data_IF_371001325539
#
_entry.id   IF_371001325539
#
_cell.length_a   1.000
_cell.length_b   1.000
_cell.length_c   1.000
_cell.angle_alpha   90.00
_cell.angle_beta   90.00
_cell.angle_gamma   90.00
#
_symmetry.space_group_name_H-M   'P 1'
#
loop_
_entity.id
_entity.type
_entity.pdbx_description
1 polymer ?
#
# COMPACT_ATOMS: atom_id res chain seq x y z
N UNK A 1 -9.19 25.14 48.61
CA UNK A 1 -8.10 24.99 47.88
C UNK A 1 -8.26 24.52 46.94
N UNK A 2 -9.52 24.45 45.98
CA UNK A 2 -10.30 23.42 45.26
C UNK A 2 -10.57 24.19 43.86
N UNK A 3 -9.95 25.35 43.63
CA UNK A 3 -10.25 25.92 42.53
C UNK A 3 -8.95 26.07 41.16
N UNK A 4 -7.81 25.16 41.26
CA UNK A 4 -6.90 25.43 40.59
C UNK A 4 -7.05 23.81 39.55
N UNK A 5 -7.83 23.16 40.46
CA UNK A 5 -7.59 21.74 39.30
C UNK A 5 -8.63 21.99 38.35
N UNK A 6 -9.38 22.53 38.15
CA UNK A 6 -10.68 22.58 36.89
C UNK A 6 -9.79 23.50 35.54
N UNK A 7 -9.32 24.65 35.74
CA UNK A 7 -8.18 25.20 34.38
C UNK A 7 -7.37 24.38 34.04
N UNK A 8 -6.75 23.47 34.48
CA UNK A 8 -5.56 22.57 33.63
C UNK A 8 -6.23 21.63 33.01
N UNK A 9 -7.36 20.93 33.25
CA UNK A 9 -8.20 20.29 32.15
C UNK A 9 -8.52 21.41 30.84
N UNK A 10 -8.87 22.45 30.58
CA UNK A 10 -9.07 23.15 29.53
C UNK A 10 -7.97 23.27 28.46
N UNK A 11 -6.60 23.11 28.54
CA UNK A 11 -5.55 23.28 28.06
C UNK A 11 -4.47 21.83 27.50
N UNK A 12 -5.56 20.64 27.70
CA UNK A 12 -5.07 19.70 27.05
C UNK A 12 -5.94 18.91 25.93
N UNK A 13 -5.21 18.27 24.60
CA UNK A 13 -5.75 17.35 23.81
C UNK A 13 -6.42 16.79 24.07
N UNK A 14 -8.08 17.10 23.88
CA UNK A 14 -8.73 15.61 23.89
C UNK A 14 -8.41 14.21 23.24
N UNK A 15 -7.56 14.45 22.26
CA UNK A 15 -7.20 13.18 21.59
C UNK A 15 -6.22 12.12 22.10
N UNK A 16 -5.10 13.06 22.49
CA UNK A 16 -3.30 12.43 22.72
C UNK A 16 -3.31 12.81 24.22
N UNK A 17 -3.61 13.54 24.70
CA UNK A 17 -3.69 14.35 26.59
C UNK A 17 -2.73 15.27 26.22
N UNK A 18 -2.04 15.57 25.11
CA UNK A 18 -0.57 17.08 25.69
C UNK A 18 -1.08 17.97 25.56
N UNK A 19 -0.88 18.92 26.41
CA UNK A 19 -0.76 20.20 26.51
C UNK A 19 -0.43 20.68 25.10
N UNK A 20 -1.78 21.40 25.03
CA UNK A 20 -1.94 22.70 24.19
C UNK A 20 -1.31 23.78 23.96
N UNK A 21 -0.76 24.16 23.17
CA UNK A 21 -0.03 25.64 22.85
C UNK A 21 -0.40 26.17 20.87
N UNK A 22 -0.16 27.18 20.91
CA UNK A 22 -0.40 28.14 19.55
C UNK A 22 0.10 29.29 19.18
N UNK A 23 1.78 28.96 19.84
CA UNK A 23 3.10 29.87 19.69
C UNK A 23 3.42 29.22 18.04
N UNK A 24 3.91 28.15 18.40
CA UNK A 24 4.83 27.62 17.44
C UNK A 24 4.28 26.37 16.63
N UNK A 25 4.12 26.13 15.43
CA UNK A 25 3.34 25.61 14.50
C UNK A 25 3.75 24.23 14.38
N UNK A 26 5.04 24.19 14.39
CA UNK A 26 6.44 23.32 14.44
C UNK A 26 6.28 22.14 15.94
N UNK A 27 5.91 22.33 17.17
CA UNK A 27 5.79 22.43 18.31
C UNK A 27 5.12 21.21 18.34
N UNK A 28 4.97 20.37 19.55
CA UNK A 28 4.21 19.14 19.86
C UNK A 28 2.65 20.01 20.49
N UNK A 29 1.76 19.96 20.25
CA UNK A 29 0.56 20.04 20.89
C UNK A 29 0.13 21.44 20.65
N UNK A 30 0.35 21.69 19.29
CA UNK A 30 0.32 23.17 18.37
C UNK A 30 -1.27 23.02 17.99
N UNK A 31 -2.18 24.07 18.51
CA UNK A 31 -3.71 24.17 18.04
C UNK A 31 -4.04 25.57 17.48
N UNK A 32 -4.62 25.90 16.32
CA UNK A 32 -4.18 27.73 16.03
C UNK A 32 -5.56 27.90 17.22
N UNK A 33 -5.59 29.54 17.26
CA UNK A 33 -6.09 29.88 18.32
C UNK A 33 -7.63 29.89 18.14
N UNK A 34 -7.95 29.78 17.07
CA UNK A 34 -9.29 29.66 16.15
C UNK A 34 -9.89 28.60 16.94
N UNK A 35 -9.59 27.33 17.17
CA UNK A 35 -9.99 25.92 16.80
C UNK A 35 -9.68 25.42 18.61
N UNK A 36 -9.43 26.29 19.38
CA UNK A 36 -9.27 26.21 21.13
C UNK A 36 -10.57 26.48 21.82
N UNK A 37 -11.54 27.33 20.79
CA UNK A 37 -12.82 26.70 21.23
C UNK A 37 -14.00 26.25 20.85
N UNK A 38 -13.77 24.86 19.84
CA UNK A 38 -14.17 24.13 19.56
C UNK A 38 -14.46 22.88 20.75
N UNK A 39 -15.56 22.46 20.54
CA UNK A 39 -15.58 20.76 21.66
C UNK A 39 -15.46 19.72 20.82
N UNK A 40 -15.07 18.96 20.46
CA UNK A 40 -13.62 18.38 21.38
C UNK A 40 -12.44 19.39 20.99
N UNK A 41 -11.64 19.86 21.87
CA UNK A 41 -10.26 20.40 21.24
C UNK A 41 -9.18 19.57 21.03
N UNK A 42 -8.75 19.46 20.26
CA UNK A 42 -7.89 18.57 19.50
C UNK A 42 -6.56 19.18 19.00
N UNK A 43 -5.26 18.59 19.25
CA UNK A 43 -4.07 19.78 18.95
C UNK A 43 -4.20 19.15 16.89
N UNK A 44 -3.09 19.83 16.66
CA UNK A 44 -2.94 19.82 14.80
C UNK A 44 -2.45 18.32 14.58
N UNK A 45 -1.51 17.59 15.37
CA UNK A 45 -1.61 16.54 14.87
C UNK A 45 -2.82 15.46 15.18
N UNK A 46 -3.40 15.49 16.27
CA UNK A 46 -5.17 14.70 16.58
C UNK A 46 -5.95 15.56 15.64
N UNK A 47 -5.74 16.48 15.13
CA UNK A 47 -6.67 16.93 14.16
C UNK A 47 -6.58 16.24 12.11
N UNK A 48 -4.72 16.21 12.47
CA UNK A 48 -4.41 15.72 11.14
C UNK A 48 -4.42 14.12 11.20
N UNK A 49 -4.47 13.43 12.02
CA UNK A 49 -5.04 12.33 12.31
C UNK A 49 -6.25 11.71 12.13
N UNK A 50 -7.12 12.65 12.60
CA UNK A 50 -8.72 12.59 12.65
C UNK A 50 -9.71 13.02 11.31
N UNK A 51 -8.81 13.93 10.63
CA UNK A 51 -9.27 14.20 9.31
C UNK A 51 -8.32 14.23 8.02
N UNK A 52 -7.56 14.08 8.19
CA UNK A 52 -6.44 13.33 7.20
C UNK A 52 -5.66 12.30 7.07
N UNK A 53 -6.19 11.30 8.44
CA UNK A 53 -5.82 9.75 8.59
C UNK A 53 -4.21 9.89 8.52
N UNK A 54 -3.70 10.96 9.14
CA UNK A 54 -1.93 10.92 9.37
C UNK A 54 -1.85 10.35 10.88
N UNK A 55 -2.18 9.16 10.54
CA UNK A 55 -1.82 8.64 12.11
C UNK A 55 -0.44 8.31 11.97
N UNK A 56 0.53 8.84 12.81
CA UNK A 56 1.41 8.52 13.15
C UNK A 56 1.90 7.12 12.91
N UNK A 57 2.03 6.42 12.07
CA UNK A 57 1.90 5.34 11.75
C UNK A 57 3.92 5.66 12.41
N UNK A 58 4.35 5.14 13.99
CA UNK A 58 5.85 4.88 14.32
C UNK A 58 6.06 3.68 12.74
N UNK A 59 6.71 4.06 12.12
CA UNK A 59 7.53 3.38 10.99
C UNK A 59 8.54 2.60 11.72
N UNK A 60 8.93 1.30 11.38
CA UNK A 60 9.89 0.87 11.95
C UNK A 60 10.34 -0.04 11.05
N UNK A 61 11.88 0.13 11.35
CA UNK A 61 12.94 -0.88 10.40
C UNK A 61 12.73 -2.18 10.19
N UNK A 62 12.62 -3.39 9.30
CA UNK A 62 12.80 -4.35 8.96
C UNK A 62 13.15 -5.20 10.34
N UNK A 63 14.10 -5.50 10.80
CA UNK A 63 14.93 -6.24 11.89
C UNK A 63 13.91 -5.46 13.26
N UNK A 64 13.56 -4.53 13.63
CA UNK A 64 12.19 -4.66 14.55
C UNK A 64 11.20 -5.04 14.70
N UNK A 65 10.93 -5.05 13.18
CA UNK A 65 9.17 -5.51 12.82
C UNK A 65 9.04 -7.21 13.33
N UNK A 66 10.07 -7.97 12.71
CA UNK A 66 10.19 -8.97 12.36
C UNK A 66 10.41 -9.42 13.69
N UNK A 67 11.06 -8.83 15.17
CA UNK A 67 10.90 -8.58 16.42
C UNK A 67 9.46 -9.44 16.87
N UNK A 68 9.18 -8.03 16.70
CA UNK A 68 7.41 -8.33 16.89
C UNK A 68 6.80 -9.32 16.09
N UNK A 69 6.76 -9.64 14.77
CA UNK A 69 6.13 -10.65 14.65
C UNK A 69 6.99 -12.42 15.37
N UNK A 70 7.34 -12.26 15.75
CA UNK A 70 8.09 -13.11 16.49
C UNK A 70 7.24 -13.60 17.92
N UNK A 71 7.00 -12.02 18.46
CA UNK A 71 6.30 -12.10 19.72
C UNK A 71 4.40 -12.75 19.05
N UNK A 72 4.16 -12.58 18.04
CA UNK A 72 2.92 -13.25 17.84
C UNK A 72 3.05 -14.80 17.85
N UNK A 73 4.04 -15.07 16.66
CA UNK A 73 4.56 -16.88 16.65
C UNK A 73 4.10 -18.02 18.47
N UNK A 74 4.41 -16.58 19.29
CA UNK A 74 4.62 -17.65 20.74
C UNK A 74 2.55 -17.79 21.37
N UNK A 75 1.74 -16.42 20.84
CA UNK A 75 0.38 -16.47 21.22
C UNK A 75 -0.92 -17.08 20.16
N UNK A 76 -2.05 -17.33 20.69
CA UNK A 76 -3.13 -17.85 20.02
C UNK A 76 -3.82 -16.80 19.09
N UNK A 77 -3.30 -16.51 17.99
CA UNK A 77 -3.64 -15.65 17.13
C UNK A 77 -4.29 -15.38 15.53
N UNK A 78 -4.83 -14.62 15.53
CA UNK A 78 -5.50 -14.58 14.15
C UNK A 78 -4.50 -13.60 12.91
N UNK A 79 -3.88 -13.99 12.16
CA UNK A 79 -3.50 -12.93 11.36
C UNK A 79 -4.26 -12.83 10.49
N UNK A 80 -4.41 -11.37 9.88
CA UNK A 80 -4.90 -10.84 9.32
C UNK A 80 -3.66 -9.99 8.17
N UNK A 81 -3.47 -10.90 7.25
CA UNK A 81 -2.37 -10.04 6.27
C UNK A 81 -2.92 -9.19 4.99
N UNK A 82 -2.87 -7.52 5.14
CA UNK A 82 -3.27 -7.13 4.36
C UNK A 82 -2.38 -6.78 3.25
N UNK A 83 -2.68 -6.41 1.58
CA UNK A 83 -1.46 -6.37 0.73
C UNK A 83 -2.03 -5.56 -0.33
N UNK A 84 -1.63 -4.70 -1.18
CA UNK A 84 -2.31 -4.08 -2.07
C UNK A 84 -2.05 -4.81 -3.35
N UNK A 85 -3.27 -4.73 -3.72
CA UNK A 85 -3.32 -5.97 -5.20
C UNK A 85 -2.04 -4.98 -6.50
N UNK A 86 -1.57 -3.42 -6.42
CA UNK A 86 -0.86 -3.09 -7.26
C UNK A 86 0.48 -3.01 -7.01
N UNK A 87 0.57 -3.50 -5.67
CA UNK A 87 1.92 -3.94 -5.51
C UNK A 87 2.46 -4.92 -4.44
N UNK A 88 2.05 -6.28 -4.89
CA UNK A 88 1.44 -7.28 -4.39
C UNK A 88 2.78 -7.91 -3.72
N UNK A 89 3.68 -7.95 -4.32
CA UNK A 89 5.41 -8.38 -3.84
C UNK A 89 5.58 -7.56 -2.84
N UNK A 90 5.91 -5.73 -3.16
CA UNK A 90 6.41 -5.33 -2.12
C UNK A 90 5.65 -5.51 -1.03
N UNK A 91 4.51 -5.60 -1.38
CA UNK A 91 3.44 -5.59 0.66
C UNK A 91 3.50 -6.96 0.76
N UNK A 92 3.55 -8.29 0.34
CA UNK A 92 3.56 -9.34 0.99
C UNK A 92 5.22 -9.60 1.82
N UNK A 93 4.60 -9.82 3.28
CA UNK A 93 5.55 -9.89 3.92
C UNK A 93 6.55 -11.47 4.28
N UNK A 94 7.40 -11.39 2.91
CA UNK A 94 8.30 -12.82 2.66
C UNK A 94 8.82 -13.72 4.08
N UNK A 95 8.25 -14.82 4.97
CA UNK A 95 8.82 -15.68 5.45
C UNK A 95 7.62 -15.18 6.25
N UNK A 96 6.55 -14.23 6.52
CA UNK A 96 5.61 -13.89 7.43
C UNK A 96 5.32 -15.81 8.49
N UNK A 97 5.33 -16.75 7.75
CA UNK A 97 4.79 -17.65 7.90
C UNK A 97 5.93 -18.20 9.46
N UNK A 98 7.16 -18.17 8.82
CA UNK A 98 8.73 -18.50 9.76
C UNK A 98 8.51 -17.29 11.00
N UNK A 99 7.77 -16.36 11.47
CA UNK A 99 7.73 -15.78 12.32
C UNK A 99 6.51 -16.14 13.37
N UNK A 100 5.26 -16.21 12.91
CA UNK A 100 4.34 -16.13 13.12
C UNK A 100 3.66 -17.92 13.63
N UNK A 101 4.40 -18.83 13.73
CA UNK A 101 4.47 -19.85 13.70
C UNK A 101 3.16 -20.82 13.04
N UNK A 102 2.56 -21.72 13.88
CA UNK A 102 1.36 -22.20 13.30
C UNK A 102 -0.14 -21.47 13.25
N UNK A 103 0.20 -19.93 13.63
CA UNK A 103 -1.26 -19.06 13.57
C UNK A 103 -1.79 -18.89 12.01
N UNK A 104 -3.32 -19.05 11.93
CA UNK A 104 -3.76 -19.06 11.07
C UNK A 104 -3.69 -17.59 10.25
N UNK A 105 -3.47 -17.85 8.49
CA UNK A 105 -3.41 -16.76 8.23
C UNK A 105 -4.54 -16.37 7.17
N UNK A 106 -4.69 -14.82 7.28
CA UNK A 106 -6.04 -14.36 6.07
C UNK A 106 -5.51 -13.50 5.34
N UNK A 107 -5.37 -13.67 4.05
CA UNK A 107 -4.66 -12.64 3.20
C UNK A 107 -6.23 -11.56 2.59
N UNK A 108 -5.68 -10.63 3.37
CA UNK A 108 -6.52 -9.60 3.12
C UNK A 108 -5.90 -8.60 1.27
N UNK A 109 -6.54 -9.39 0.74
CA UNK A 109 -5.79 -7.87 -0.78
C UNK A 109 -7.13 -6.66 -1.30
N UNK A 110 -6.42 -5.83 -0.75
CA UNK A 110 -7.04 -4.44 -1.00
C UNK A 110 -7.09 -3.74 -2.13
N UNK A 111 -7.77 -2.63 -2.51
CA UNK A 111 -7.67 -1.78 -3.72
C UNK A 111 -8.51 -2.57 -4.88
N UNK A 112 -9.24 -3.38 -4.27
CA UNK A 112 -9.73 -4.31 -5.84
C UNK A 112 -10.60 -3.21 -6.85
N UNK A 113 -10.76 -1.99 -6.17
CA UNK A 113 -12.25 -1.23 -6.84
C UNK A 113 -11.03 -0.05 -7.78
N UNK A 114 -9.86 -0.16 -7.94
CA UNK A 114 -9.03 0.66 -8.41
C UNK A 114 -9.01 -0.32 -9.70
N UNK A 115 -9.18 -1.79 -9.75
CA UNK A 115 -9.03 -2.63 -10.94
C UNK A 115 -10.06 -2.06 -11.91
N UNK A 116 -9.42 -2.30 -13.39
CA UNK A 116 -10.57 -2.10 -14.67
C UNK A 116 -11.77 -2.85 -14.40
N UNK A 117 -12.88 -2.58 -14.57
CA UNK A 117 -14.43 -3.19 -14.10
C UNK A 117 -14.51 -4.63 -15.40
N UNK A 118 -13.59 -5.03 -16.61
CA UNK A 118 -13.20 -5.96 -17.50
C UNK A 118 -12.82 -7.16 -17.11
N UNK A 119 -12.12 -6.66 -15.09
CA UNK A 119 -11.13 -7.74 -14.42
C UNK A 119 -11.89 -8.83 -14.55
N UNK A 120 -10.79 -10.24 -14.62
CA UNK A 120 -11.74 -11.46 -14.36
C UNK A 120 -11.44 -11.83 -12.22
N UNK A 121 -12.46 -12.03 -12.34
CA UNK A 121 -12.58 -11.53 -10.42
C UNK A 121 -11.60 -13.27 -10.02
N UNK A 122 -12.47 -14.61 -10.49
CA UNK A 122 -12.20 -15.83 -10.39
C UNK A 122 -10.03 -15.73 -10.66
N UNK A 123 -9.42 -15.41 -12.07
CA UNK A 123 -8.28 -15.38 -12.56
C UNK A 123 -7.65 -14.37 -11.35
N UNK A 124 -7.73 -13.46 -11.18
CA UNK A 124 -7.27 -12.67 -9.97
C UNK A 124 -6.85 -13.35 -8.84
N UNK A 125 -8.16 -13.88 -8.25
CA UNK A 125 -7.99 -14.85 -7.02
C UNK A 125 -6.87 -15.65 -7.05
N UNK A 126 -7.14 -16.32 -8.15
CA UNK A 126 -6.09 -18.07 -8.48
C UNK A 126 -4.85 -17.65 -8.52
N UNK A 127 -4.34 -16.15 -9.30
CA UNK A 127 -3.15 -15.53 -9.59
C UNK A 127 -2.87 -15.57 -7.51
N UNK A 128 -3.33 -14.25 -7.03
CA UNK A 128 -3.08 -14.16 -6.21
C UNK A 128 -2.62 -15.64 -5.00
N UNK A 129 -3.53 -16.41 -4.86
CA UNK A 129 -3.64 -17.66 -4.13
C UNK A 129 -2.18 -18.20 -4.52
N UNK A 130 -1.99 -18.58 -6.08
CA UNK A 130 -0.52 -19.41 -6.64
C UNK A 130 0.35 -18.44 -5.68
N UNK A 131 0.72 -16.90 -6.37
CA UNK A 131 1.64 -15.85 -5.98
C UNK A 131 1.97 -16.47 -3.98
N UNK A 132 0.69 -16.22 -3.28
CA UNK A 132 1.19 -16.61 -1.76
C UNK A 132 1.63 -17.57 -1.31
N UNK A 133 1.55 -18.73 -2.68
CA UNK A 133 1.77 -20.31 -1.87
C UNK A 133 3.47 -20.46 -2.66
N UNK A 134 3.77 -19.53 -3.53
CA UNK A 134 5.02 -19.57 -4.26
C UNK A 134 6.17 -19.14 -3.26
N UNK A 135 5.42 -18.14 -2.00
CA UNK A 135 5.97 -17.05 -1.59
C UNK A 135 6.14 -17.83 -0.09
N UNK A 136 5.46 -18.86 0.02
CA UNK A 136 5.68 -19.84 1.21
C UNK A 136 4.39 -19.36 2.29
N UNK A 137 3.55 -18.89 1.91
CA UNK A 137 2.66 -17.86 2.36
C UNK A 137 1.33 -19.20 2.73
N UNK A 138 0.74 -19.78 3.98
CA UNK A 138 -0.36 -20.81 4.25
C UNK A 138 -1.34 -19.67 4.63
N UNK A 139 -1.91 -19.35 3.48
CA UNK A 139 -3.18 -18.95 3.91
C UNK A 139 -4.84 -19.73 3.89
N UNK A 140 -5.45 -19.53 5.13
CA UNK A 140 -6.74 -20.17 5.32
C UNK A 140 -7.62 -19.65 4.21
N UNK A 141 -7.58 -18.36 4.15
CA UNK A 141 -8.48 -17.58 3.06
C UNK A 141 -8.00 -16.30 2.24
N UNK A 142 -8.08 -16.28 1.10
CA UNK A 142 -7.79 -14.89 0.04
C UNK A 142 -9.38 -14.52 0.13
N UNK A 143 -9.08 -13.03 1.07
CA UNK A 143 -10.52 -11.75 0.74
C UNK A 143 -9.85 -10.62 0.10
N UNK A 144 -10.88 -10.83 -1.21
CA UNK A 144 -10.68 -9.07 -2.32
C UNK A 144 -11.50 -8.65 -1.35
N UNK A 145 -11.08 -6.96 -0.85
CA UNK A 145 -12.18 -5.94 -0.82
C UNK A 145 -11.02 -4.67 -1.01
N UNK A 146 -12.15 -4.23 -0.67
CA UNK A 146 -12.02 -2.56 -1.05
C UNK A 146 -12.30 -1.70 0.65
N UNK A 147 -11.09 -1.49 1.40
CA UNK A 147 -10.83 -0.33 2.39
C UNK A 147 -11.78 0.74 2.39
N UNK A 148 -11.87 0.79 1.17
CA UNK A 148 -12.17 2.71 0.55
C UNK A 148 -13.26 2.72 0.67
N UNK A 149 -13.82 1.65 0.05
CA UNK A 149 -15.59 1.62 -0.53
C UNK A 149 -16.14 0.61 -0.44
N UNK A 150 -15.82 0.28 1.21
CA UNK A 150 -16.38 -0.89 1.78
C UNK A 150 -17.23 -2.18 1.25
N UNK A 151 -16.47 -2.32 -0.22
CA UNK A 151 -16.82 -3.53 -0.53
C UNK A 151 -16.03 -5.16 -0.54
N UNK A 152 -16.42 -5.97 -0.28
CA UNK A 152 -15.83 -7.31 -0.10
C UNK A 152 -15.62 -7.28 1.47
N UNK A 153 -16.12 -6.51 2.30
CA UNK A 153 -15.79 -6.66 3.82
C UNK A 153 -16.84 -7.45 4.86
N UNK A 154 -17.93 -7.86 3.95
CA UNK A 154 -18.55 -8.53 4.47
C UNK A 154 -18.14 -9.94 4.72
N UNK A 155 -17.28 -10.33 3.36
CA UNK A 155 -16.48 -11.96 3.56
C UNK A 155 -15.35 -11.76 4.04
N UNK A 156 -15.02 -10.63 4.19
CA UNK A 156 -13.77 -10.32 5.41
C UNK A 156 -14.19 -10.80 7.10
N UNK A 157 -15.50 -10.23 7.13
CA UNK A 157 -16.05 -10.31 8.39
C UNK A 157 -16.31 -11.96 8.44
N UNK A 158 -17.00 -12.20 7.49
CA UNK A 158 -17.49 -14.26 7.41
C UNK A 158 -16.20 -14.59 7.72
N UNK A 159 -15.13 -14.53 6.83
CA UNK A 159 -13.67 -15.11 7.46
C UNK A 159 -13.30 -15.15 8.43
N UNK A 160 -13.68 -13.57 9.12
CA UNK A 160 -13.15 -13.41 10.39
C UNK A 160 -14.14 -14.49 11.35
N UNK A 161 -15.18 -14.28 11.71
CA UNK A 161 -16.08 -15.20 12.29
C UNK A 161 -15.74 -17.06 12.08
N UNK A 162 -15.40 -16.96 10.87
CA UNK A 162 -15.32 -18.69 10.77
C UNK A 162 -13.64 -19.34 10.93
N UNK A 163 -12.85 -18.37 10.76
CA UNK A 163 -11.62 -18.73 11.31
C UNK A 163 -10.48 -18.34 12.38
N UNK A 164 -11.40 -16.71 13.34
CA UNK A 164 -11.01 -16.51 14.42
C UNK A 164 -11.13 -17.53 15.59
N UNK A 165 -12.07 -17.79 15.77
CA UNK A 165 -12.50 -18.40 17.02
C UNK A 165 -12.01 -17.40 18.55
N UNK A 166 -11.80 -18.41 19.49
CA UNK A 166 -11.31 -17.38 20.79
C UNK A 166 -9.94 -16.50 20.79
N UNK A 167 -9.67 -16.66 19.32
CA UNK A 167 -8.18 -15.88 19.41
C UNK A 167 -8.12 -14.20 19.03
N UNK A 168 -6.63 -13.55 19.71
CA UNK A 168 -6.73 -12.39 19.05
C UNK A 168 -6.63 -12.11 17.90
N UNK A 169 -6.77 -11.15 17.01
CA UNK A 169 -7.20 -10.51 15.34
C UNK A 169 -5.64 -9.87 15.68
N UNK A 170 -4.38 -10.33 14.92
CA UNK A 170 -3.04 -9.34 14.79
C UNK A 170 -3.55 -8.68 12.82
N UNK A 171 -3.43 -7.86 12.95
CA UNK A 171 -3.34 -6.90 11.28
C UNK A 171 -2.02 -6.67 11.17
N UNK A 172 -1.32 -6.98 9.52
CA UNK A 172 -0.13 -6.96 9.41
C UNK A 172 0.08 -6.48 8.14
N UNK A 173 0.46 -6.08 7.99
CA UNK A 173 1.22 -4.92 6.18
C UNK A 173 1.93 -4.18 6.52
N UNK A 174 2.69 -3.81 4.98
CA UNK A 174 3.40 -2.74 4.74
C UNK A 174 2.61 -1.69 4.95
N UNK A 175 3.60 -0.78 4.61
CA UNK A 175 3.00 1.06 4.63
C UNK A 175 2.03 1.08 3.65
N UNK A 176 0.72 2.01 3.47
CA UNK A 176 0.09 2.34 2.35
C UNK A 176 -0.50 1.27 1.94
N UNK A 177 -0.47 -0.21 2.17
CA UNK A 177 -1.64 -0.44 1.90
C UNK A 177 -3.21 -0.95 2.19
N UNK A 178 -3.07 0.51 3.06
CA UNK A 178 -4.45 0.73 3.54
C UNK A 178 -4.85 0.04 4.92
N UNK A 179 -4.16 -0.57 5.98
CA UNK A 179 -3.94 -1.17 7.01
C UNK A 179 -4.77 -0.39 7.85
N UNK A 180 -5.06 0.54 8.15
CA UNK A 180 -5.26 2.12 8.70
C UNK A 180 -7.15 2.17 8.50
N UNK A 181 -6.91 2.26 7.08
CA UNK A 181 -8.70 2.25 6.95
C UNK A 181 -9.17 0.62 6.82
N UNK A 182 -8.77 0.02 6.94
CA UNK A 182 -9.12 -1.55 6.90
C UNK A 182 -9.87 -1.68 8.55
N UNK A 183 -8.86 -1.20 9.62
CA UNK A 183 -8.86 -1.33 10.74
C UNK A 183 -9.96 -0.29 11.19
N UNK A 184 -9.85 0.92 10.98
CA UNK A 184 -11.25 1.62 10.99
C UNK A 184 -12.56 1.42 10.77
N UNK A 185 -12.52 0.60 9.55
CA UNK A 185 -14.02 -0.35 8.88
C UNK A 185 -14.26 -1.42 9.86
N UNK A 186 -12.80 -2.25 10.76
CA UNK A 186 -13.29 -3.25 11.12
C UNK A 186 -13.93 -2.79 12.70
N UNK A 187 -13.49 -1.75 13.21
CA UNK A 187 -13.98 -1.24 14.69
C UNK A 187 -15.25 -0.56 14.11
N UNK A 188 -15.91 0.09 13.24
CA UNK A 188 -17.34 0.41 12.99
C UNK A 188 -18.26 -0.99 12.48
N UNK A 189 -17.84 -1.84 11.87
CA UNK A 189 -18.42 -2.62 11.94
C UNK A 189 -18.52 -3.87 13.11
N UNK A 190 -18.18 -4.06 14.09
CA UNK A 190 -17.38 -4.89 15.39
C UNK A 190 -18.13 -4.22 16.48
N UNK A 191 -17.78 -2.73 16.29
CA UNK A 191 -18.73 -2.02 17.71
C UNK A 191 -20.11 -1.51 16.87
N UNK A 192 -21.32 -2.29 17.96
CA UNK A 192 -22.67 -1.70 17.20
C UNK A 192 -22.48 -0.56 19.12
N UNK A 193 -21.79 0.04 19.74
CA UNK A 193 -21.30 0.65 20.72
C UNK A 193 -20.68 2.17 20.51
N UNK A 194 -21.26 3.34 21.33
CA UNK A 194 -20.86 4.80 21.50
C UNK A 194 -20.42 4.52 22.24
N UNK A 195 -18.73 3.64 22.25
CA UNK A 195 -17.51 3.77 23.10
C UNK A 195 -16.85 4.54 22.17
N UNK A 196 -16.59 5.77 23.02
CA UNK A 196 -15.48 6.71 22.57
C UNK A 196 -14.33 5.48 22.77
N UNK A 197 -13.50 5.55 21.42
CA UNK A 197 -11.98 4.83 21.15
C UNK A 197 -11.21 4.90 22.21
N UNK A 198 -11.07 4.33 22.92
CA UNK A 198 -10.14 4.61 24.41
C UNK A 198 -9.03 3.68 23.44
N UNK A 199 -7.82 3.97 22.98
CA UNK A 199 -7.03 3.38 22.22
C UNK A 199 -5.33 3.78 23.36
N UNK A 200 -5.75 2.68 24.03
CA UNK A 200 -4.76 1.81 24.69
C UNK A 200 -3.62 2.26 24.15
N UNK A 201 -2.66 3.01 24.22
CA UNK A 201 -0.83 3.10 23.82
C UNK A 201 -0.05 2.06 25.33
N UNK A 202 0.05 0.90 24.83
CA UNK A 202 1.08 0.49 26.29
C UNK A 202 1.80 0.88 25.89
N UNK A 203 2.32 1.51 26.73
CA UNK A 203 3.82 2.27 27.15
C UNK A 203 4.79 1.68 27.80
N UNK A 204 5.48 1.33 26.84
CA UNK A 204 6.82 0.55 27.48
C UNK A 204 7.83 -0.45 26.43
N UNK A 205 7.51 -0.22 25.00
CA UNK A 205 8.16 -0.47 23.74
C UNK A 205 8.56 0.77 22.74
N UNK A 206 9.32 0.48 21.88
CA UNK A 206 9.90 1.53 20.80
C UNK A 206 9.33 1.54 19.82
N UNK A 207 7.90 0.93 19.98
CA UNK A 207 6.73 0.29 18.88
C UNK A 207 5.42 0.05 19.41
N UNK A 208 5.02 1.37 19.13
CA UNK A 208 3.40 1.04 20.01
C UNK A 208 2.68 0.33 19.29
N UNK A 209 2.00 -1.10 19.37
CA UNK A 209 1.16 -1.48 19.07
C UNK A 209 -0.03 -0.81 19.50
N UNK A 210 -1.62 -1.11 18.67
CA UNK A 210 -2.91 -0.19 18.86
C UNK A 210 -3.67 -1.38 19.47
N UNK A 211 -4.12 -1.39 20.59
CA UNK A 211 -5.16 -2.69 21.00
C UNK A 211 -6.71 -1.89 21.17
N UNK A 212 -7.17 -2.76 20.40
CA UNK A 212 -9.15 -2.30 20.15
C UNK A 212 -9.49 -3.74 20.86
N UNK A 213 -10.06 -3.26 21.80
CA UNK A 213 -10.75 -4.30 22.78
C UNK A 213 -12.30 -4.61 22.10
N UNK A 214 -12.63 -5.97 22.14
CA UNK A 214 -14.13 -6.62 21.35
C UNK A 214 -14.99 -6.76 22.47
N UNK A 215 -16.30 -7.17 22.23
CA UNK A 215 -17.10 -7.40 23.50
C UNK A 215 -17.03 -8.62 24.43
N UNK A 216 -16.19 -9.67 23.34
CA UNK A 216 -15.69 -11.23 23.92
C UNK A 216 -14.70 -11.08 24.79
N UNK A 217 -13.67 -9.86 25.18
CA UNK A 217 -13.01 -9.61 25.99
C UNK A 217 -11.41 -10.47 25.49
N UNK A 218 -11.56 -10.16 23.61
CA UNK A 218 -10.25 -10.25 23.20
C UNK A 218 -10.03 -8.99 22.62
N UNK A 219 -8.84 -8.52 21.38
CA UNK A 219 -8.69 -7.35 20.80
C UNK A 219 -7.90 -7.55 19.27
N UNK A 220 -8.48 -6.65 18.43
CA UNK A 220 -7.74 -6.63 17.49
C UNK A 220 -6.92 -5.36 17.55
N UNK A 221 -5.32 -6.34 17.19
CA UNK A 221 -4.23 -5.66 17.03
C UNK A 221 -3.63 -5.03 15.93
N UNK A 222 -3.62 -3.52 16.05
CA UNK A 222 -2.84 -2.97 15.32
C UNK A 222 -1.36 -2.92 15.22
N UNK A 223 -0.55 -3.48 14.34
CA UNK A 223 0.90 -3.73 14.36
C UNK A 223 1.49 -2.56 13.38
N UNK A 224 2.45 -1.64 13.49
CA UNK A 224 3.25 -0.77 12.84
C UNK A 224 3.21 -1.89 11.43
N UNK A 225 2.74 -0.62 10.07
CA UNK A 225 2.94 -0.73 8.57
C UNK A 225 5.16 -1.13 8.71
N UNK A 226 5.25 -1.88 7.86
CA UNK A 226 6.72 -2.16 7.18
C UNK A 226 7.40 -1.48 6.01
N UNK A 227 7.94 -0.94 6.57
CA UNK A 227 8.59 0.24 5.35
C UNK A 227 9.56 -1.12 4.15
N UNK A 228 9.30 -1.22 3.22
CA UNK A 228 10.48 -2.07 2.30
C UNK A 228 10.84 -0.82 1.29
N UNK A 229 12.42 -1.19 1.35
CA UNK A 229 13.26 -0.02 0.86
C UNK A 229 13.20 0.13 -0.60
N UNK A 230 12.54 -0.95 -0.91
CA UNK A 230 12.25 -1.47 -2.64
C UNK A 230 10.79 -1.07 -3.14
N UNK A 231 10.11 -0.32 -2.82
CA UNK A 231 8.56 -0.13 -2.95
C UNK A 231 8.61 1.31 -3.50
N UNK A 232 8.09 1.66 -4.33
CA UNK A 232 8.20 2.75 -4.87
C UNK A 232 7.34 3.69 -4.04
N UNK A 233 6.49 3.33 -3.04
CA UNK A 233 6.04 3.94 -1.66
C UNK A 233 7.17 4.57 -0.78
N UNK A 234 8.43 4.03 -0.97
CA UNK A 234 9.41 4.51 -0.13
C UNK A 234 10.50 5.60 -0.22
N UNK A 235 10.56 5.48 -1.88
CA UNK A 235 11.88 5.82 -3.07
C UNK A 235 11.12 6.96 -3.28
N UNK A 236 9.98 7.40 -3.55
CA UNK A 236 9.56 8.25 -4.25
C UNK A 236 9.03 9.78 -3.55
N UNK A 237 8.68 10.65 -3.54
CA UNK A 237 8.10 11.71 -2.77
C UNK A 237 6.69 11.81 -2.82
N UNK A 238 6.27 12.03 -1.39
CA UNK A 238 4.46 12.01 -0.83
C UNK A 238 4.25 12.59 -2.42
N UNK A 239 4.57 13.36 -2.96
CA UNK A 239 3.84 14.69 -4.27
C UNK A 239 3.59 13.19 -5.05
N UNK A 240 4.71 12.94 -5.32
CA UNK A 240 4.99 11.81 -6.45
C UNK A 240 4.54 10.65 -6.46
N UNK A 241 3.93 10.07 -5.42
CA UNK A 241 3.65 8.67 -4.45
C UNK A 241 1.69 8.87 -4.89
N UNK A 242 1.66 10.00 -4.70
CA UNK A 242 0.48 10.59 -4.58
C UNK A 242 0.05 10.50 -6.27
N UNK A 243 0.88 10.69 -7.38
CA UNK A 243 0.42 10.76 -8.71
C UNK A 243 0.87 9.33 -8.87
N UNK A 244 1.68 8.59 -8.57
CA UNK A 244 1.48 6.99 -8.98
C UNK A 244 0.89 5.84 -8.67
N UNK A 245 -0.19 6.38 -7.47
CA UNK A 245 -0.83 5.41 -7.10
C UNK A 245 -2.52 6.13 -7.34
N UNK A 246 -3.33 4.85 -7.93
CA UNK A 246 -4.57 5.06 -9.00
C UNK A 246 -5.39 5.51 -7.76
N UNK A 247 -6.50 6.57 -7.72
CA UNK A 247 -7.42 7.44 -6.61
C UNK A 247 -8.52 6.72 -7.96
N UNK A 248 -9.00 6.79 -8.71
CA UNK A 248 -10.03 5.41 -9.36
C UNK A 248 -9.56 4.66 -10.50
N UNK A 249 -10.35 4.09 -10.79
CA UNK A 249 -10.46 2.70 -11.83
C UNK A 249 -9.24 3.03 -12.45
N UNK A 250 -8.04 1.79 -12.82
CA UNK A 250 -6.91 2.27 -14.09
C UNK A 250 -8.24 1.78 -15.40
N UNK A 251 -7.60 3.00 -16.24
CA UNK A 251 -8.36 3.02 -17.67
C UNK A 251 -7.14 2.73 -18.22
N UNK A 252 -7.62 1.37 -19.77
CA UNK A 252 -6.73 1.46 -20.46
C UNK A 252 -6.04 2.32 -21.48
N UNK A 253 -4.77 2.55 -21.54
CA UNK A 253 -4.14 2.56 -22.46
C UNK A 253 -3.81 2.51 -23.44
N UNK A 254 -3.97 2.32 -25.06
CA UNK A 254 -4.04 1.22 -26.10
C UNK A 254 -2.57 2.02 -26.89
N UNK A 255 -1.33 1.16 -26.82
CA UNK A 255 -0.06 2.25 -27.98
C UNK A 255 -0.54 0.59 -29.14
N UNK A 256 -0.27 1.39 -30.42
CA UNK A 256 0.20 0.02 -30.81
C UNK A 256 2.11 0.78 -31.58
N UNK A 257 2.73 -0.32 -31.47
CA UNK A 257 4.34 -0.35 -31.48
C UNK A 257 4.74 -1.22 -32.44
N UNK A 258 5.59 -0.38 -32.91
CA UNK A 258 6.58 -1.06 -33.99
C UNK A 258 8.02 -1.69 -33.18
N UNK A 259 8.51 -2.55 -33.58
CA UNK A 259 10.08 -2.56 -32.73
C UNK A 259 11.04 -1.83 -33.03
N UNK A 260 11.79 -1.39 -31.93
CA UNK A 260 12.39 -0.65 -31.12
C UNK A 260 11.64 0.83 -31.25
N UNK A 261 9.75 0.72 -30.59
CA UNK A 261 9.90 2.25 -29.66
C UNK A 261 9.66 1.51 -28.48
N UNK A 262 9.34 2.58 -27.59
CA UNK A 262 9.60 2.79 -26.20
C UNK A 262 8.82 3.97 -25.73
N UNK A 263 8.20 3.59 -24.04
CA UNK A 263 6.90 4.03 -23.88
C UNK A 263 7.64 4.73 -22.14
N UNK A 264 8.05 5.98 -21.83
CA UNK A 264 7.96 6.46 -20.72
C UNK A 264 6.70 6.07 -19.73
N UNK A 265 7.05 5.96 -18.29
CA UNK A 265 5.98 6.17 -17.47
C UNK A 265 6.67 7.62 -16.85
N UNK A 266 6.08 8.56 -17.51
CA UNK A 266 6.84 9.81 -16.69
C UNK A 266 8.46 9.31 -16.66
N UNK A 267 8.72 9.95 -15.59
CA UNK A 267 10.66 9.59 -14.98
C UNK A 267 10.51 8.62 -13.92
N UNK A 268 9.48 7.75 -13.76
CA UNK A 268 9.27 6.68 -12.67
C UNK A 268 9.50 4.94 -13.59
N UNK A 269 9.77 4.99 -14.74
CA UNK A 269 9.86 3.83 -15.60
C UNK A 269 9.70 3.90 -16.98
N UNK A 270 10.33 3.02 -17.75
CA UNK A 270 10.01 2.74 -19.34
C UNK A 270 10.20 1.45 -19.36
N UNK A 271 9.32 1.25 -20.86
CA UNK A 271 9.32 -0.01 -21.28
C UNK A 271 9.13 0.41 -23.05
N UNK A 272 10.25 -0.96 -23.07
CA UNK A 272 11.33 -1.25 -24.38
C UNK A 272 10.55 -2.50 -25.79
N UNK A 273 9.99 -2.00 -26.59
CA UNK A 273 9.81 -3.46 -27.56
C UNK A 273 10.64 -3.41 -28.25
N UNK A 274 11.33 -4.02 -27.83
CA UNK A 274 13.31 -4.67 -28.04
C UNK A 274 12.85 -5.54 -30.15
N UNK A 275 12.11 -6.67 -29.90
CA UNK A 275 12.12 -7.66 -30.99
C UNK A 275 10.46 -8.21 -31.15
N UNK A 276 9.78 -7.54 -32.09
CA UNK A 276 8.56 -8.49 -32.70
C UNK A 276 7.81 -7.69 -34.13
N UNK A 277 6.80 -8.33 -34.29
CA UNK A 277 5.58 -7.97 -35.42
C UNK A 277 5.13 -6.85 -34.52
N UNK A 278 4.89 -5.81 -35.14
CA UNK A 278 3.49 -4.56 -34.98
C UNK A 278 2.68 -5.12 -34.30
N UNK A 279 2.58 -4.84 -33.00
CA UNK A 279 1.63 -5.41 -31.78
C UNK A 279 0.75 -4.18 -31.00
N UNK A 280 -0.04 -4.44 -30.17
CA UNK A 280 -0.72 -3.47 -29.40
C UNK A 280 -0.45 -3.93 -28.10
N UNK A 281 0.31 -3.10 -27.14
CA UNK A 281 0.04 -3.13 -25.73
C UNK A 281 -0.38 -2.05 -24.74
N UNK A 282 -1.31 -2.93 -23.94
CA UNK A 282 -2.35 -1.96 -23.19
C UNK A 282 -1.67 -1.78 -21.86
N UNK A 283 -1.32 -0.12 -21.42
CA UNK A 283 -1.08 0.00 -20.44
C UNK A 283 -2.15 0.24 -19.14
N UNK A 284 -1.75 -0.30 -18.10
CA UNK A 284 -2.24 0.00 -16.97
C UNK A 284 -1.68 0.62 -16.08
N UNK A 285 -1.76 2.11 -15.86
CA UNK A 285 -1.47 2.89 -14.97
C UNK A 285 -2.31 4.08 -14.30
N UNK A 286 -2.09 4.52 -13.52
CA UNK A 286 -2.24 5.95 -12.72
C UNK A 286 -2.66 6.73 -13.77
N UNK A 287 -4.05 7.68 -13.97
CA UNK A 287 -4.12 8.28 -15.04
C UNK A 287 -3.78 9.67 -14.89
N UNK A 288 -2.81 9.65 -13.85
CA UNK A 288 -1.58 11.09 -13.70
C UNK A 288 -0.88 10.85 -14.23
N UNK A 289 -0.15 9.32 -14.40
CA UNK A 289 1.01 9.13 -15.03
C UNK A 289 1.40 9.69 -16.12
N UNK A 290 2.10 10.79 -16.85
CA UNK A 290 1.98 10.65 -18.09
C UNK A 290 2.91 9.47 -19.13
N UNK A 291 2.50 9.05 -20.47
CA UNK A 291 3.23 8.38 -21.04
C UNK A 291 3.72 9.06 -22.30
N UNK A 292 5.07 8.72 -22.59
CA UNK A 292 5.77 9.67 -23.62
C UNK A 292 5.94 8.20 -24.52
N UNK A 293 5.84 8.32 -25.55
CA UNK A 293 6.36 7.48 -26.69
C UNK A 293 7.54 7.80 -27.64
N UNK A 294 8.61 7.59 -27.34
CA UNK A 294 10.14 7.72 -28.70
C UNK A 294 10.68 6.68 -29.34
N UNK A 295 11.46 6.84 -29.74
CA UNK A 295 11.99 5.43 -30.39
C UNK A 295 13.29 5.04 -29.42
N UNK A 296 13.43 3.48 -29.75
CA UNK A 296 14.66 2.91 -28.65
C UNK A 296 16.00 3.70 -28.91
N UNK A 297 15.96 3.88 -29.86
CA UNK A 297 17.87 3.95 -30.67
C UNK A 297 17.84 5.48 -29.51
N UNK A 298 16.78 6.35 -29.76
CA UNK A 298 16.57 7.60 -29.16
C UNK A 298 16.36 7.53 -27.30
N UNK A 299 16.24 7.24 -26.85
CA UNK A 299 15.43 6.36 -25.18
C UNK A 299 16.50 7.11 -24.35
N UNK A 300 17.50 6.52 -24.73
CA UNK A 300 18.42 7.11 -23.67
C UNK A 300 19.11 8.26 -23.87
N UNK A 301 19.22 9.13 -24.85
CA UNK A 301 19.47 10.60 -24.89
C UNK A 301 18.11 11.24 -24.35
N UNK A 302 17.16 10.68 -24.63
CA UNK A 302 15.73 11.98 -24.17
C UNK A 302 15.55 11.51 -23.11
N UNK A 303 16.26 10.48 -22.12
CA UNK A 303 16.25 10.31 -20.64
C UNK A 303 17.45 11.41 -19.90
N UNK A 304 18.38 10.97 -20.85
CA UNK A 304 19.55 11.94 -20.09
C UNK A 304 19.08 13.65 -20.44
N UNK A 305 18.91 13.92 -21.44
CA UNK A 305 18.88 15.62 -21.59
C UNK A 305 17.15 15.73 -20.64
N UNK A 306 15.92 15.08 -20.24
CA UNK A 306 14.64 15.64 -20.35
C UNK A 306 14.27 14.88 -19.23
N UNK A 307 14.75 14.27 -18.21
CA UNK A 307 14.31 13.42 -17.35
C UNK A 307 14.21 14.91 -16.07
N UNK A 308 13.06 14.65 -15.26
CA UNK A 308 12.48 15.66 -14.45
C UNK A 308 12.21 16.78 -15.52
N UNK A 309 11.90 17.05 -16.70
CA UNK A 309 11.01 18.07 -17.56
C UNK A 309 10.25 17.63 -17.86
N UNK A 310 10.43 17.58 -19.06
CA UNK A 310 9.53 16.71 -20.25
C UNK A 310 8.90 15.34 -19.68
N UNK A 311 9.90 14.46 -19.11
CA UNK A 311 10.23 12.89 -18.35
C UNK A 311 9.35 13.38 -17.25
N UNK A 312 8.31 14.18 -16.62
CA UNK A 312 8.15 14.27 -15.31
C UNK A 312 6.90 14.10 -14.74
N UNK A 313 6.12 13.56 -13.88
CA UNK A 313 7.57 13.57 -12.81
C UNK A 313 7.99 12.42 -12.63
N UNK A 314 9.26 12.11 -12.26
CA UNK A 314 9.74 13.13 -10.92
C UNK A 314 10.27 14.77 -11.04
N UNK A 315 10.40 15.46 -10.34
CA UNK A 315 11.20 16.46 -11.02
C UNK A 315 12.99 16.33 -10.43
N UNK A 316 13.66 16.99 -11.18
CA UNK A 316 15.16 16.36 -11.62
C UNK A 316 15.60 16.29 -10.14
N UNK A 317 15.05 17.20 -9.17
CA UNK A 317 15.60 17.25 -7.78
C UNK A 317 15.16 15.42 -6.75
N UNK A 318 13.80 15.42 -7.16
CA UNK A 318 13.37 14.46 -6.73
C UNK A 318 14.11 12.97 -7.37
N UNK A 319 14.29 12.95 -8.81
CA UNK A 319 14.76 11.91 -9.29
C UNK A 319 16.40 11.47 -9.41
N UNK A 320 17.07 12.47 -8.71
CA UNK A 320 18.37 11.96 -8.23
C UNK A 320 18.18 11.54 -6.86
N UNK A 321 17.44 11.57 -6.45
CA UNK A 321 17.26 10.53 -5.00
C UNK A 321 16.70 9.09 -5.40
N UNK A 322 16.13 9.02 -6.56
CA UNK A 322 15.80 7.77 -6.87
C UNK A 322 17.00 6.74 -7.31
N UNK A 323 16.77 5.09 -6.74
CA UNK A 323 18.04 4.55 -7.00
C UNK A 323 18.22 4.43 -8.46
N UNK A 324 19.84 4.21 -9.08
CA UNK A 324 19.58 3.72 -10.48
C UNK A 324 18.61 2.83 -11.62
N UNK A 325 18.53 2.77 -12.31
CA UNK A 325 17.66 2.15 -13.17
C UNK A 325 18.17 0.76 -13.18
N UNK A 326 17.65 -0.32 -13.25
CA UNK A 326 17.78 -1.84 -13.71
C UNK A 326 16.67 -2.37 -14.82
N UNK A 327 17.52 -2.40 -15.96
CA UNK A 327 16.66 -3.76 -16.85
C UNK A 327 16.19 -4.89 -16.77
N UNK A 328 15.02 -5.39 -16.70
CA UNK A 328 14.42 -6.51 -16.85
C UNK A 328 14.12 -7.02 -17.97
N UNK A 329 14.89 -7.81 -18.86
CA UNK A 329 14.30 -8.41 -20.28
C UNK A 329 13.60 -9.62 -20.03
N UNK A 330 12.41 -9.59 -20.94
CA UNK A 330 11.49 -10.51 -20.83
C UNK A 330 11.48 -11.19 -21.85
N UNK A 331 11.23 -12.34 -22.38
CA UNK A 331 10.86 -13.10 -23.80
C UNK A 331 9.38 -13.51 -23.22
N UNK A 332 8.28 -12.75 -24.32
CA UNK A 332 6.84 -13.21 -24.07
C UNK A 332 6.69 -14.39 -25.47
N UNK A 333 6.09 -15.50 -25.02
CA UNK A 333 5.71 -16.72 -25.74
C UNK A 333 4.63 -16.20 -26.66
N UNK A 334 4.72 -16.68 -27.99
CA UNK A 334 3.49 -16.22 -29.76
C UNK A 334 2.01 -16.94 -28.64
N UNK A 335 1.07 -15.94 -29.05
CA UNK A 335 -0.78 -16.38 -28.75
C UNK A 335 -0.64 -16.32 -26.88
N UNK A 336 0.61 -16.34 -26.10
CA UNK A 336 0.31 -16.21 -24.23
C UNK A 336 -0.15 -14.38 -24.43
N UNK A 337 -0.93 -15.12 -23.19
CA UNK A 337 -2.50 -14.10 -23.04
C UNK A 337 -1.68 -13.17 -21.50
N UNK A 338 -0.30 -12.52 -21.50
CA UNK A 338 0.56 -12.21 -20.43
C UNK A 338 0.54 -10.74 -20.28
N UNK A 339 0.61 -10.84 -18.71
CA UNK A 339 0.48 -9.31 -18.25
C UNK A 339 1.95 -8.64 -17.89
N UNK A 340 3.06 -7.78 -18.35
CA UNK A 340 4.35 -7.44 -18.06
C UNK A 340 3.73 -6.44 -16.13
N UNK A 341 3.63 -7.01 -15.23
CA UNK A 341 3.72 -6.32 -13.89
C UNK A 341 4.54 -5.48 -13.37
N UNK A 342 4.21 -4.33 -12.79
CA UNK A 342 5.40 -3.35 -12.34
C UNK A 342 5.08 -3.00 -11.32
N UNK A 343 5.92 -3.84 -9.96
CA UNK A 343 5.60 -3.53 -8.69
C UNK A 343 5.13 -1.90 -8.15
N UNK A 344 3.73 -1.31 -7.98
CA UNK A 344 3.80 -0.40 -7.44
C UNK A 344 3.24 0.69 -8.23
N UNK A 345 3.53 0.46 -9.85
CA UNK A 345 3.50 1.44 -11.26
C UNK A 345 2.02 1.06 -12.07
N UNK A 346 2.16 -0.23 -12.05
CA UNK A 346 1.04 -1.21 -12.92
C UNK A 346 1.14 -1.94 -13.88
N UNK A 347 0.66 -2.24 -14.71
CA UNK A 347 1.17 -3.32 -15.49
C UNK A 347 0.63 -3.28 -16.79
N UNK A 348 1.32 -3.84 -18.14
CA UNK A 348 1.12 -3.86 -19.60
C UNK A 348 0.67 -4.94 -20.35
N UNK A 349 -0.40 -4.87 -20.54
CA UNK A 349 -0.90 -6.49 -20.93
C UNK A 349 -0.21 -6.30 -22.78
N UNK A 350 0.47 -7.60 -23.03
CA UNK A 350 0.81 -7.90 -24.01
C UNK A 350 -0.11 -8.59 -24.95
N UNK A 351 -0.96 -8.23 -25.97
CA UNK A 351 -1.55 -8.56 -26.80
C UNK A 351 -1.18 -8.95 -27.90
N UNK A 352 -0.35 -10.33 -27.58
CA UNK A 352 0.88 -10.78 -28.41
C UNK A 352 0.03 -12.22 -29.05
N UNK A 353 0.15 -12.02 -30.73
CA UNK A 353 0.07 -12.85 -31.77
C UNK A 353 1.38 -13.53 -31.89
N UNK A 354 2.38 -12.84 -32.32
CA UNK A 354 3.47 -13.53 -33.01
C UNK A 354 4.77 -13.98 -32.04
N UNK A 355 4.48 -13.59 -31.19
CA UNK A 355 6.05 -13.39 -30.13
C UNK A 355 6.59 -11.95 -29.98
N UNK A 356 7.18 -11.63 -28.53
CA UNK A 356 7.29 -10.35 -28.59
C UNK A 356 9.03 -10.79 -26.76
N UNK A 357 9.93 -9.62 -27.83
CA UNK A 357 11.11 -9.72 -26.43
C UNK A 357 11.11 -8.14 -26.30
N UNK A 358 10.95 -7.90 -24.45
CA UNK A 358 10.38 -6.72 -24.50
C UNK A 358 11.35 -6.35 -23.23
N UNK A 359 11.81 -5.19 -22.83
CA UNK A 359 12.29 -4.64 -21.65
C UNK A 359 11.78 -3.96 -20.61
N UNK A 360 11.72 -3.84 -19.40
CA UNK A 360 11.27 -2.73 -18.62
C UNK A 360 12.62 -2.25 -17.58
N UNK A 361 12.71 -1.05 -17.25
CA UNK A 361 13.31 -0.50 -16.81
C UNK A 361 12.82 0.62 -15.90
N UNK A 362 13.39 0.39 -14.11
CA UNK A 362 12.80 1.17 -13.25
C UNK A 362 13.56 0.83 -12.11
N UNK A 363 13.77 1.47 -10.99
CA UNK A 363 14.55 1.76 -10.32
C UNK A 363 14.85 0.58 -9.35
N UNK A 364 16.31 0.61 -9.23
CA UNK A 364 16.47 -1.11 -8.45
C UNK A 364 15.77 -1.58 -7.26
N UNK A 365 15.58 -2.35 -7.37
CA UNK A 365 14.73 -3.18 -5.99
C UNK A 365 13.13 -3.04 -6.94
N UNK A 366 12.68 -2.55 -7.44
CA UNK A 366 11.43 -2.54 -7.93
C UNK A 366 11.13 -3.79 -8.39
N UNK A 367 10.34 -4.76 -8.14
CA UNK A 367 10.02 -5.67 -9.04
C UNK A 367 9.23 -6.08 -10.02
N UNK A 368 9.92 -6.47 -11.35
CA UNK A 368 9.24 -6.78 -12.85
C UNK A 368 8.91 -8.34 -13.00
N UNK A 369 7.71 -8.54 -12.81
CA UNK A 369 7.56 -9.39 -13.76
C UNK A 369 6.26 -10.22 -14.95
N UNK A 370 6.53 -11.17 -15.66
CA UNK A 370 5.20 -11.74 -16.50
C UNK A 370 4.54 -12.41 -15.69
N UNK A 371 3.43 -12.05 -15.68
CA UNK A 371 2.05 -13.27 -15.33
C UNK A 371 1.04 -12.84 -16.44
N UNK A 372 0.13 -14.55 -15.92
CA UNK A 372 -0.83 -14.30 -16.95
C UNK A 372 -1.87 -13.56 -16.98
N UNK A 373 -2.50 -13.20 -17.63
CA UNK A 373 -3.15 -11.82 -17.77
C UNK A 373 -4.60 -12.07 -16.71
N UNK A 374 -5.07 -10.86 -16.18
CA UNK A 374 -6.12 -11.06 -15.67
C UNK A 374 -7.32 -10.51 -15.81
N UNK A 375 -7.47 -9.80 -17.32
CA UNK A 375 -8.07 -8.97 -17.86
C UNK A 375 -8.28 -10.37 -19.15
#
# INVERSE_FOLDING_TARGET
>A
MTDKRSEERQFRCSGCGIKLQSEEQNRPGYTPKQALTREPVICQRCFRIKNYNESSSVTVEQDEFLRLLGQIGGKEALVIHIVDIFDFHGSVISGLQRFIGNNPVLLAVNKIDLLPKVTNWNKLRNWVQKEAKDLGLKVEDVVLCSAKQNSGFDRLLEALARYRGDRDVYVVGATNVGKSTLINRLIRDYSDLDQELTVSRYPGTTLDMVHIPLDDGRAIIDTPGIMYPSRYSEIVSPEDLGILLPDKPLKPTVYQLNEGQTIFFGGFGRFDFIQGERQSFTCFVSGRVPLHRTKLDRADELFADHAGELLSPPTRENLEKLPEWTQHEFRVAKGSRSDLFISGLGWIKVNNESGAVVAVHVPKGIKVMVRPSVI
#
